data_IF_979973501910
#
_entry.id   IF_979973501910
#
_cell.length_a   1.000
_cell.length_b   1.000
_cell.length_c   1.000
_cell.angle_alpha   90.00
_cell.angle_beta   90.00
_cell.angle_gamma   90.00
#
_symmetry.space_group_name_H-M   'P 1'
#
loop_
_entity.id
_entity.type
_entity.pdbx_description
1 polymer ?
#
# COMPACT_ATOMS: atom_id res chain seq x y z
N UNK A 1 0.62 -14.94 15.36
CA UNK A 1 -0.19 -13.67 14.92
C UNK A 1 0.09 -14.55 13.05
N UNK A 2 -1.16 -14.07 12.25
CA UNK A 2 -1.03 -14.68 10.96
C UNK A 2 -1.69 -13.27 10.22
N UNK A 3 -0.71 -12.72 9.51
CA UNK A 3 -0.64 -11.89 8.25
C UNK A 3 -1.26 -12.06 6.86
N UNK A 4 -2.27 -11.85 6.46
CA UNK A 4 -2.40 -12.07 5.16
C UNK A 4 -1.41 -11.14 4.46
N UNK A 5 -0.84 -11.41 3.06
CA UNK A 5 -0.14 -10.09 2.72
C UNK A 5 0.29 -10.20 1.44
N UNK A 6 -0.21 -9.22 0.08
CA UNK A 6 1.05 -9.51 -1.10
C UNK A 6 2.01 -8.51 -1.11
N UNK A 7 3.13 -9.41 -1.85
CA UNK A 7 4.34 -8.26 -1.95
C UNK A 7 4.32 -8.04 -3.36
N UNK A 8 4.27 -6.87 -3.59
CA UNK A 8 4.24 -6.36 -4.79
C UNK A 8 5.43 -5.09 -5.49
N UNK A 9 5.99 -5.15 -6.77
CA UNK A 9 7.14 -4.28 -6.74
C UNK A 9 6.61 -3.32 -8.25
N UNK A 10 7.39 -2.24 -7.38
CA UNK A 10 7.11 -1.19 -8.40
C UNK A 10 9.16 -0.78 -8.92
N UNK A 11 9.34 -0.41 -10.06
CA UNK A 11 10.31 0.08 -10.72
C UNK A 11 11.55 -0.04 -9.63
N UNK A 12 12.12 -1.38 -9.38
CA UNK A 12 13.22 -1.36 -8.09
C UNK A 12 12.94 -1.71 -6.98
N UNK A 13 11.90 -1.17 -6.24
CA UNK A 13 11.40 -0.94 -5.13
C UNK A 13 9.95 -2.24 -4.76
N UNK A 14 10.17 -2.41 -3.68
CA UNK A 14 8.84 -3.83 -3.36
C UNK A 14 8.42 -3.14 -2.13
N UNK A 15 6.94 -3.81 -2.01
CA UNK A 15 6.03 -3.15 -0.37
C UNK A 15 5.43 -4.69 -0.53
N UNK A 16 5.27 -4.54 0.90
CA UNK A 16 4.36 -5.75 1.62
C UNK A 16 2.98 -5.26 1.43
N UNK A 17 2.33 -5.51 0.82
CA UNK A 17 0.52 -4.57 1.53
C UNK A 17 -0.89 -5.88 2.10
N UNK A 18 -0.87 -5.00 3.20
CA UNK A 18 -2.06 -5.90 4.04
C UNK A 18 -3.05 -5.07 3.80
N UNK A 19 -3.83 -6.08 3.96
CA UNK A 19 -5.73 -5.62 3.72
C UNK A 19 -5.72 -4.97 5.32
N UNK A 20 -6.46 -4.10 5.74
CA UNK A 20 -6.45 -3.91 7.34
C UNK A 20 -7.82 -2.77 7.16
N UNK A 21 -8.75 -2.89 6.32
CA UNK A 21 -10.20 -2.16 5.90
C UNK A 21 -10.86 -2.67 7.55
N UNK A 22 -10.30 -3.69 8.37
CA UNK A 22 -11.06 -3.59 9.52
C UNK A 22 -10.75 -2.97 10.30
N UNK A 23 -9.13 -1.97 10.74
CA UNK A 23 -8.58 -1.46 11.26
C UNK A 23 -8.09 -2.17 12.85
N UNK A 24 -8.11 -3.61 12.61
CA UNK A 24 -7.65 -4.20 13.74
C UNK A 24 -5.71 -4.48 13.82
N UNK A 25 -5.35 -4.04 12.76
CA UNK A 25 -3.95 -4.19 13.00
C UNK A 25 -2.89 -3.42 13.20
N UNK A 26 -2.14 -3.56 14.20
CA UNK A 26 -1.51 -2.84 14.45
C UNK A 26 0.18 -3.47 14.44
N UNK A 27 0.84 -2.89 13.89
CA UNK A 27 2.43 -2.85 13.72
C UNK A 27 3.26 -2.21 14.73
N UNK A 28 4.34 -3.02 15.72
CA UNK A 28 5.24 -2.13 15.95
C UNK A 28 6.15 -1.50 14.87
N UNK A 29 6.95 -0.76 15.11
CA UNK A 29 8.37 -0.26 14.77
C UNK A 29 9.35 -1.48 14.38
N UNK A 30 9.30 -2.27 15.39
CA UNK A 30 10.05 -3.52 15.61
C UNK A 30 9.78 -4.71 14.60
N UNK A 31 8.41 -4.81 14.85
CA UNK A 31 7.76 -6.00 13.57
C UNK A 31 7.96 -5.30 12.49
N UNK A 32 7.36 -4.28 12.01
CA UNK A 32 7.70 -3.45 10.47
C UNK A 32 8.78 -4.27 10.14
N UNK A 33 9.83 -3.44 11.12
CA UNK A 33 11.51 -3.75 10.73
C UNK A 33 12.10 -4.89 10.30
N UNK A 34 10.79 -6.32 11.03
CA UNK A 34 11.24 -7.74 10.83
C UNK A 34 10.89 -7.93 9.82
N UNK A 35 9.63 -7.29 9.59
CA UNK A 35 8.94 -7.90 8.74
C UNK A 35 9.47 -7.55 6.95
N UNK A 36 10.40 -6.51 6.91
CA UNK A 36 10.96 -5.73 5.94
C UNK A 36 12.28 -6.58 5.36
N UNK A 37 12.95 -7.31 6.45
CA UNK A 37 14.17 -7.71 6.90
C UNK A 37 14.45 -8.68 5.96
N UNK A 38 15.53 -8.83 5.09
CA UNK A 38 15.19 -9.72 3.81
C UNK A 38 16.32 -11.13 4.09
N UNK A 39 16.53 -11.28 5.44
CA UNK A 39 17.00 -12.53 6.06
C UNK A 39 16.33 -13.29 6.42
N UNK A 40 15.38 -12.75 7.80
CA UNK A 40 14.62 -13.04 8.71
C UNK A 40 13.25 -12.71 7.95
N UNK A 41 13.16 -11.83 7.57
CA UNK A 41 11.10 -11.82 7.53
C UNK A 41 10.94 -12.11 5.82
N UNK A 42 10.17 -11.43 5.66
CA UNK A 42 9.74 -11.30 3.83
C UNK A 42 10.29 -10.95 3.04
N UNK A 43 11.45 -9.22 3.16
CA UNK A 43 12.30 -8.77 2.94
C UNK A 43 11.13 -7.90 1.86
N UNK A 44 11.01 -6.36 2.04
CA UNK A 44 10.96 -5.23 1.14
C UNK A 44 11.46 -4.20 1.77
N UNK A 45 10.85 -3.00 0.96
CA UNK A 45 11.69 -1.78 0.91
C UNK A 45 11.00 -1.12 1.80
N UNK A 46 9.51 -1.49 2.62
CA UNK A 46 8.24 -0.82 3.02
C UNK A 46 7.59 -1.87 2.97
N UNK A 47 6.13 -1.41 3.88
CA UNK A 47 4.40 -2.15 4.00
C UNK A 47 3.93 -1.17 4.22
N UNK A 48 2.47 -1.17 3.31
CA UNK A 48 1.75 -0.49 2.96
C UNK A 48 0.64 -1.03 3.59
N UNK A 49 -0.19 -1.07 4.77
CA UNK A 49 -1.35 -1.02 5.37
C UNK A 49 -2.76 -0.50 4.58
N UNK A 50 -3.48 -0.86 4.00
CA UNK A 50 -4.76 -0.35 3.04
C UNK A 50 -5.60 -0.41 3.87
N UNK A 51 -6.18 1.11 4.39
CA UNK A 51 -6.98 0.97 5.80
C UNK A 51 -8.84 1.71 4.75
N UNK A 52 -9.43 2.00 5.59
CA UNK A 52 -10.95 2.43 4.81
C UNK A 52 -10.29 3.85 5.16
N UNK A 53 -10.65 4.99 4.26
CA UNK A 53 -10.61 6.65 4.85
C UNK A 53 -11.80 6.99 5.14
N UNK A 54 -11.37 8.36 5.88
CA UNK A 54 -12.79 8.79 6.45
C UNK A 54 -13.37 9.79 5.60
N UNK A 55 -13.15 10.06 4.14
CA UNK A 55 -13.12 11.13 3.15
C UNK A 55 -13.95 10.16 2.35
N UNK A 56 -14.97 10.70 1.77
CA UNK A 56 -15.93 9.93 1.30
C UNK A 56 -15.68 10.02 -0.11
N UNK A 57 -14.54 11.26 -0.74
CA UNK A 57 -13.88 11.06 -1.89
C UNK A 57 -12.74 10.24 -2.28
N UNK A 58 -12.10 9.69 -1.29
CA UNK A 58 -10.62 9.05 -0.90
C UNK A 58 -11.48 7.37 -1.21
N UNK A 59 -10.67 6.73 -2.07
CA UNK A 59 -11.09 5.33 -2.75
C UNK A 59 -10.49 4.40 -1.09
N UNK A 60 -9.17 4.72 -0.66
CA UNK A 60 -8.45 3.98 0.61
C UNK A 60 -7.41 5.32 1.00
N UNK A 61 -6.94 4.48 2.28
CA UNK A 61 -6.24 5.11 3.05
C UNK A 61 -4.57 4.25 2.74
N UNK A 62 -3.78 4.92 2.62
CA UNK A 62 -2.69 4.78 2.04
C UNK A 62 -1.81 4.89 3.71
N UNK A 63 -1.58 3.46 4.35
CA UNK A 63 -0.60 3.78 5.64
C UNK A 63 0.85 3.37 5.48
N UNK A 64 1.69 4.28 4.90
CA UNK A 64 2.88 3.40 4.31
C UNK A 64 3.89 3.61 5.65
N UNK A 65 4.41 2.84 5.83
CA UNK A 65 5.98 2.59 6.75
C UNK A 65 6.67 2.17 5.98
N UNK A 66 7.92 2.88 6.31
CA UNK A 66 9.38 2.50 6.09
C UNK A 66 9.88 1.32 6.88
N UNK A 67 10.97 0.56 6.15
CA UNK A 67 11.36 -0.80 6.16
C UNK A 67 11.86 -0.45 7.65
N UNK A 68 12.20 0.24 8.08
CA UNK A 68 12.87 0.62 9.41
C UNK A 68 11.78 1.14 10.97
N UNK A 69 10.77 1.19 10.02
CA UNK A 69 9.76 0.91 11.17
C UNK A 69 9.17 2.87 11.03
N UNK A 70 10.14 3.31 10.64
CA UNK A 70 9.08 4.99 10.78
C UNK A 70 8.27 5.18 9.54
N UNK A 71 7.39 6.10 10.00
CA UNK A 71 6.18 6.71 8.81
C UNK A 71 6.84 7.39 7.78
N UNK A 72 6.63 6.99 6.38
CA UNK A 72 6.56 7.57 5.36
C UNK A 72 5.79 8.36 4.74
N UNK A 73 6.33 9.43 4.26
CA UNK A 73 4.97 9.84 3.32
C UNK A 73 4.87 9.30 1.71
N UNK A 74 4.04 9.62 0.95
CA UNK A 74 3.54 8.77 -0.38
C UNK A 74 5.24 8.94 -1.31
N UNK A 75 5.25 7.79 -1.94
CA UNK A 75 6.20 7.86 -2.70
C UNK A 75 6.13 7.19 -4.07
N UNK A 76 6.70 7.70 -5.20
CA UNK A 76 5.79 7.11 -6.70
C UNK A 76 5.68 5.62 -6.78
N UNK A 77 6.84 5.23 -6.54
CA UNK A 77 6.46 3.69 -6.21
C UNK A 77 5.35 3.07 -6.03
N UNK A 78 5.44 3.06 -4.43
CA UNK A 78 4.56 2.53 -3.49
C UNK A 78 3.13 2.89 -4.11
N UNK A 79 3.27 4.34 -4.64
CA UNK A 79 1.48 4.76 -5.27
C UNK A 79 1.17 3.99 -6.63
N UNK A 80 2.44 3.33 -7.90
CA UNK A 80 1.98 2.29 -8.77
C UNK A 80 1.43 1.44 -8.16
N UNK A 81 2.36 0.47 -7.17
CA UNK A 81 1.57 -0.55 -6.76
C UNK A 81 0.75 -0.33 -5.55
N UNK A 82 -0.05 0.56 -4.78
CA UNK A 82 -1.20 0.64 -4.42
C UNK A 82 -2.01 1.04 -5.46
N UNK A 83 -2.28 1.68 -6.55
CA UNK A 83 -3.24 1.89 -7.38
C UNK A 83 -3.52 0.38 -8.22
N UNK A 84 -2.57 -0.81 -8.11
CA UNK A 84 -1.90 -1.77 -8.92
C UNK A 84 -2.95 -2.63 -7.67
N UNK A 85 -2.79 -2.78 -6.55
CA UNK A 85 -3.70 -3.54 -5.46
C UNK A 85 -5.23 -3.34 -5.04
N UNK A 86 -5.32 -1.88 -5.61
CA UNK A 86 -6.34 -1.58 -5.40
C UNK A 86 -7.76 -1.85 -6.79
N UNK A 87 -7.18 -1.95 -7.73
CA UNK A 87 -7.40 -2.47 -9.15
C UNK A 87 -7.56 -3.87 -8.88
N UNK A 88 -6.52 -4.67 -8.30
CA UNK A 88 -6.72 -6.11 -8.58
C UNK A 88 -7.82 -6.65 -7.38
N UNK A 89 -7.54 -5.82 -6.70
CA UNK A 89 -8.82 -6.62 -5.16
C UNK A 89 -10.63 -5.71 -5.56
N UNK A 90 -10.57 -5.44 -6.31
CA UNK A 90 -12.00 -4.16 -6.99
C UNK A 90 -12.64 -3.29 -5.79
N UNK A 91 -11.57 -2.48 -4.99
CA UNK A 91 -11.87 -1.40 -4.53
C UNK A 91 -12.24 -0.39 -5.90
N UNK A 92 -11.26 -0.07 -6.81
CA UNK A 92 -11.36 0.90 -7.97
C UNK A 92 -11.11 0.04 -9.43
N UNK A 93 -12.29 0.43 -10.04
CA UNK A 93 -12.18 -0.25 -11.60
C UNK A 93 -11.13 0.25 -12.66
N UNK A 94 -10.95 -0.95 -13.08
CA UNK A 94 -9.81 -0.70 -13.78
C UNK A 94 -10.34 0.56 -15.05
N UNK A 95 -11.68 0.63 -15.32
CA UNK A 95 -11.67 1.49 -16.48
C UNK A 95 -12.18 2.66 -16.10
N UNK A 96 -12.07 3.08 -14.43
CA UNK A 96 -11.84 4.76 -14.28
C UNK A 96 -10.95 5.57 -14.35
N UNK A 97 -9.69 4.96 -14.69
CA UNK A 97 -8.67 4.95 -15.09
C UNK A 97 -7.88 6.56 -14.21
N UNK A 98 -8.39 6.54 -12.69
CA UNK A 98 -7.91 7.50 -12.23
C UNK A 98 -9.04 7.23 -10.43
N UNK A 99 -8.40 7.90 -9.68
CA UNK A 99 -8.78 7.75 -8.62
C UNK A 99 -8.24 8.56 -6.96
N UNK A 100 -9.07 8.73 -6.09
CA UNK A 100 -7.94 9.84 -4.74
C UNK A 100 -7.47 8.73 -3.86
N UNK A 101 -6.21 8.93 -3.43
CA UNK A 101 -5.97 7.91 -2.32
C UNK A 101 -5.86 9.21 -1.40
N UNK A 102 -6.49 8.43 0.14
CA UNK A 102 -6.04 9.26 1.10
C UNK A 102 -4.70 9.31 1.88
N UNK A 103 -4.07 9.92 1.98
CA UNK A 103 -2.37 9.51 2.72
C UNK A 103 -1.98 10.57 3.50
N UNK A 104 -0.82 10.21 4.31
CA UNK A 104 -0.37 11.09 5.44
C UNK A 104 0.05 12.48 4.70
N UNK A 105 -0.15 12.46 4.04
CA UNK A 105 -0.06 14.17 3.31
C UNK A 105 -0.87 14.86 2.59
N UNK A 106 -2.51 14.15 2.95
CA UNK A 106 -3.94 14.35 2.78
C UNK A 106 -4.05 13.83 1.10
N UNK A 107 -5.14 13.44 0.52
CA UNK A 107 -5.77 13.61 -0.37
C UNK A 107 -5.06 13.55 -1.30
N UNK A 108 -4.65 12.92 -2.29
CA UNK A 108 -3.85 12.70 -3.63
C UNK A 108 -4.52 12.12 -4.29
N UNK A 109 -5.17 12.99 -6.01
CA UNK A 109 -5.55 12.18 -7.08
C UNK A 109 -4.41 11.69 -7.99
N UNK A 110 -4.51 9.84 -8.18
CA UNK A 110 -3.62 9.23 -8.72
C UNK A 110 -4.74 8.67 -10.38
N UNK A 111 -3.66 8.88 -11.15
CA UNK A 111 -4.26 8.25 -12.36
C UNK A 111 -3.28 7.27 -13.02
N UNK A 112 -3.88 6.38 -13.46
CA UNK A 112 -3.44 4.93 -13.42
C UNK A 112 -4.01 4.30 -15.01
N UNK A 113 -2.94 3.74 -15.98
CA UNK A 113 -3.30 3.11 -16.83
C UNK A 113 -3.25 1.48 -16.74
N UNK A 114 -4.32 0.77 -17.41
CA UNK A 114 -3.87 -0.82 -17.00
C UNK A 114 -3.56 -1.29 -18.78
N UNK A 115 -2.48 -1.96 -18.13
CA UNK A 115 -1.37 -2.11 -19.81
C UNK A 115 -2.74 -3.90 -19.69
N UNK A 116 -3.22 -4.05 -21.20
CA UNK A 116 -3.87 -5.21 -21.83
C UNK A 116 -2.81 -6.44 -21.28
N UNK A 117 -2.21 -6.79 -21.54
CA UNK A 117 -1.00 -7.65 -21.45
C UNK A 117 -0.91 -8.13 -19.61
N UNK A 118 -1.00 -7.38 -19.08
CA UNK A 118 -1.00 -7.53 -17.05
C UNK A 118 -2.19 -8.66 -16.74
#
# INVERSE_FOLDING_TARGET
>A
MELDFVKLHGLGNDFVFIDDFSRDIELTQEQVALLCDRHFGIGADGVIMVRPSKRSECAAYMHYINADGTLAQMCGNGVRCFAKYLVDRGFVLASDGSFVADTLAGPKPISFEVDKHD
#
